data_IF_198046155329
#
_entry.id   IF_198046155329
#
_cell.length_a   1.000
_cell.length_b   1.000
_cell.length_c   1.000
_cell.angle_alpha   90.00
_cell.angle_beta   90.00
_cell.angle_gamma   90.00
#
_symmetry.space_group_name_H-M   'P 1'
#
loop_
_entity.id
_entity.type
_entity.pdbx_description
1 polymer ?
#
# COMPACT_ATOMS: atom_id res chain seq x y z
N UNK A 1 -31.22 22.16 -1.37
CA UNK A 1 -31.42 20.72 -0.59
C UNK A 1 -29.75 20.32 -0.93
N UNK A 2 -29.11 19.46 0.28
CA UNK A 2 -28.07 19.49 0.46
C UNK A 2 -27.86 18.32 -0.51
N UNK A 3 -26.25 17.95 -0.99
CA UNK A 3 -25.89 16.93 -1.24
C UNK A 3 -25.45 16.80 -2.55
N UNK A 4 -24.43 16.47 -3.48
CA UNK A 4 -24.06 15.65 -3.66
C UNK A 4 -21.96 16.52 -4.02
N UNK A 5 -21.79 16.14 -2.88
CA UNK A 5 -20.05 16.00 -2.91
C UNK A 5 -19.41 14.62 -3.84
N UNK A 6 -19.51 14.29 -4.73
CA UNK A 6 -19.19 13.13 -4.89
C UNK A 6 -17.47 13.21 -5.67
N UNK A 7 -16.37 13.35 -4.97
CA UNK A 7 -14.90 12.84 -5.51
C UNK A 7 -14.77 12.04 -6.73
N UNK A 8 -14.02 12.46 -7.55
CA UNK A 8 -13.30 11.53 -8.33
C UNK A 8 -12.47 11.43 -7.59
N UNK A 9 -12.41 9.83 -7.39
CA UNK A 9 -11.56 9.25 -6.93
C UNK A 9 -10.71 8.96 -8.25
N UNK A 10 -9.45 9.43 -8.03
CA UNK A 10 -8.45 8.86 -8.83
C UNK A 10 -7.54 7.89 -8.32
N UNK A 11 -7.95 6.66 -9.02
CA UNK A 11 -7.80 5.00 -8.68
C UNK A 11 -6.31 5.72 -8.14
N UNK A 12 -5.74 5.66 -7.03
CA UNK A 12 -4.49 5.36 -6.71
C UNK A 12 -4.10 3.83 -7.23
N UNK A 13 -3.37 3.72 -8.23
CA UNK A 13 -2.36 2.66 -8.09
C UNK A 13 -1.45 3.15 -7.15
N UNK A 14 -1.46 2.15 -6.54
CA UNK A 14 -0.65 2.01 -4.50
C UNK A 14 0.79 2.39 -5.66
N UNK A 15 1.16 3.40 -5.39
CA UNK A 15 2.89 3.49 -5.50
C UNK A 15 3.15 3.26 -4.52
N UNK A 16 3.93 1.86 -4.72
CA UNK A 16 4.72 1.21 -3.66
C UNK A 16 6.20 2.32 -3.31
N UNK A 17 6.21 3.06 -2.15
CA UNK A 17 7.02 3.57 -1.89
C UNK A 17 7.91 3.07 -1.97
N UNK A 18 9.07 4.21 -3.12
CA UNK A 18 10.35 3.55 -3.12
C UNK A 18 11.45 3.58 -1.82
N UNK A 19 10.57 3.60 -0.71
CA UNK A 19 11.73 4.08 0.34
C UNK A 19 11.30 3.07 1.57
N UNK A 20 10.57 1.48 0.84
CA UNK A 20 9.57 0.46 1.79
C UNK A 20 11.05 -0.29 2.78
N UNK A 21 12.42 0.18 2.49
CA UNK A 21 13.37 -0.27 2.74
C UNK A 21 13.85 0.23 4.35
N UNK A 22 14.52 -1.01 5.86
CA UNK A 22 15.01 -0.37 6.95
C UNK A 22 15.88 0.84 7.06
N UNK A 23 16.69 1.24 5.86
CA UNK A 23 17.54 2.02 6.01
C UNK A 23 17.12 3.61 5.39
N UNK A 24 15.89 3.23 4.47
CA UNK A 24 15.10 5.14 4.00
C UNK A 24 14.02 5.45 5.40
N UNK A 25 13.78 4.05 6.16
CA UNK A 25 13.31 4.70 7.59
C UNK A 25 14.34 5.59 8.52
N UNK A 26 13.89 6.85 8.63
CA UNK A 26 14.94 7.96 8.98
C UNK A 26 14.29 7.45 10.44
N UNK A 27 15.39 6.89 11.53
CA UNK A 27 15.30 7.04 12.70
C UNK A 27 14.71 8.25 13.68
N UNK A 28 14.36 8.28 14.68
CA UNK A 28 13.83 9.57 14.80
C UNK A 28 14.74 10.07 15.79
N UNK A 29 15.78 10.74 15.12
CA UNK A 29 16.73 11.80 15.76
C UNK A 29 17.68 12.48 14.90
N UNK A 30 17.44 13.88 15.34
CA UNK A 30 18.21 15.29 14.56
C UNK A 30 18.49 15.78 12.94
N UNK A 31 17.91 16.34 12.11
CA UNK A 31 17.77 16.55 10.73
C UNK A 31 17.47 17.81 10.78
N UNK A 32 17.73 19.29 10.46
CA UNK A 32 16.80 20.48 10.50
C UNK A 32 16.39 20.51 9.48
N UNK A 33 15.02 20.44 9.52
CA UNK A 33 14.04 20.80 8.60
C UNK A 33 14.21 22.11 7.83
N UNK A 34 14.96 22.28 6.51
CA UNK A 34 15.09 23.35 5.73
C UNK A 34 14.15 23.58 4.98
N UNK A 35 13.50 24.62 4.95
CA UNK A 35 11.96 25.69 4.61
C UNK A 35 12.74 25.27 2.87
N UNK A 36 11.42 24.58 2.56
CA UNK A 36 10.88 24.75 1.24
C UNK A 36 9.77 25.84 0.78
N UNK A 37 9.81 27.25 0.22
CA UNK A 37 8.70 27.97 0.32
C UNK A 37 8.02 27.49 -1.47
N UNK A 38 6.60 27.79 -0.83
CA UNK A 38 5.79 27.41 -2.72
C UNK A 38 6.07 28.65 -3.44
N UNK A 39 6.39 27.92 -4.87
CA UNK A 39 6.66 28.77 -6.13
C UNK A 39 4.81 29.40 -6.30
N UNK A 40 4.46 30.59 -5.76
CA UNK A 40 3.00 31.02 -6.26
C UNK A 40 3.57 31.68 -7.32
N UNK A 41 2.66 31.13 -8.19
CA UNK A 41 3.27 31.76 -10.22
C UNK A 41 2.59 31.59 -11.03
N UNK A 42 1.57 32.02 -11.71
CA UNK A 42 1.24 32.72 -13.14
C UNK A 42 0.81 31.24 -13.91
N UNK A 43 -0.99 31.23 -13.76
CA UNK A 43 -1.85 30.89 -14.70
C UNK A 43 -2.65 32.35 -14.94
N UNK A 44 -1.91 33.10 -16.17
CA UNK A 44 -3.34 33.56 -16.96
C UNK A 44 -3.59 32.74 -18.12
N UNK A 45 -4.90 32.98 -18.07
CA UNK A 45 -5.79 33.46 -19.69
C UNK A 45 -6.49 31.54 -19.89
N UNK A 46 -7.21 31.38 -19.30
CA UNK A 46 -8.90 30.76 -20.42
C UNK A 46 -10.18 31.21 -19.70
N UNK A 47 -10.69 32.36 -19.07
CA UNK A 47 -12.18 32.30 -19.16
C UNK A 47 -12.42 31.67 -20.12
N UNK A 48 -13.47 30.27 -19.77
CA UNK A 48 -14.55 29.88 -20.99
C UNK A 48 -15.93 29.59 -20.28
N UNK A 49 -16.91 30.78 -21.02
CA UNK A 49 -17.53 30.98 -20.20
C UNK A 49 -18.74 29.82 -20.44
N UNK A 50 -19.22 29.17 -19.56
CA UNK A 50 -19.92 28.29 -18.96
C UNK A 50 -21.54 27.99 -18.99
N UNK A 51 -22.15 28.95 -19.80
CA UNK A 51 -23.27 28.76 -20.27
C UNK A 51 -24.24 28.26 -21.53
N UNK A 52 -23.29 27.96 -22.53
CA UNK A 52 -23.50 27.74 -23.80
C UNK A 52 -23.69 25.95 -24.10
N UNK A 53 -23.62 25.21 -23.13
CA UNK A 53 -22.67 23.90 -23.35
C UNK A 53 -24.14 22.75 -23.31
N UNK A 54 -24.92 23.37 -22.52
CA UNK A 54 -26.34 22.49 -21.74
C UNK A 54 -27.39 22.45 -22.45
N UNK A 55 -27.57 23.51 -23.55
CA UNK A 55 -28.88 22.80 -25.13
C UNK A 55 -28.49 22.08 -25.71
N UNK A 56 -27.54 21.82 -26.34
CA UNK A 56 -26.71 20.89 -27.31
C UNK A 56 -26.65 19.41 -26.94
N UNK A 57 -26.60 19.14 -25.67
CA UNK A 57 -26.01 18.05 -25.40
C UNK A 57 -27.97 16.93 -25.60
N UNK A 58 -29.21 17.66 -25.65
CA UNK A 58 -30.11 17.09 -25.00
C UNK A 58 -31.09 16.65 -26.37
N UNK A 59 -30.55 16.82 -27.60
CA UNK A 59 -31.35 16.04 -28.71
C UNK A 59 -30.28 15.26 -29.26
N UNK A 60 -28.97 15.03 -29.34
CA UNK A 60 -28.30 14.10 -29.65
C UNK A 60 -28.43 12.71 -28.90
N UNK A 61 -29.00 12.96 -27.84
CA UNK A 61 -28.79 11.92 -26.94
C UNK A 61 -30.49 10.92 -26.82
N UNK A 62 -31.40 11.38 -27.67
CA UNK A 62 -32.99 10.65 -27.46
C UNK A 62 -32.86 9.37 -28.40
N UNK A 63 -32.25 9.15 -29.55
CA UNK A 63 -32.42 7.81 -29.86
C UNK A 63 -31.65 6.68 -29.18
N UNK A 64 -30.41 6.78 -28.52
CA UNK A 64 -29.25 6.28 -28.13
C UNK A 64 -29.14 5.76 -26.58
N UNK A 65 -30.31 7.03 -25.99
CA UNK A 65 -30.58 6.43 -24.53
C UNK A 65 -30.69 5.09 -24.04
N UNK A 66 -31.74 4.31 -24.83
CA UNK A 66 -32.15 2.52 -24.02
C UNK A 66 -30.76 1.94 -24.27
N UNK A 67 -30.07 2.29 -25.31
CA UNK A 67 -29.15 1.50 -25.61
C UNK A 67 -27.90 1.63 -24.68
N UNK A 68 -27.61 3.14 -24.63
CA UNK A 68 -26.84 3.55 -23.11
C UNK A 68 -27.21 3.02 -21.59
N UNK A 69 -28.40 2.91 -21.29
CA UNK A 69 -28.85 2.21 -20.34
C UNK A 69 -28.70 0.50 -20.41
N UNK A 70 -28.93 0.38 -21.16
CA UNK A 70 -28.67 -1.53 -21.80
C UNK A 70 -27.17 -1.26 -21.52
N UNK A 71 -26.52 -0.87 -21.78
CA UNK A 71 -24.77 -1.04 -21.65
C UNK A 71 -24.32 -0.44 -20.24
N UNK A 72 -24.62 0.92 -19.79
CA UNK A 72 -24.69 0.78 -18.13
C UNK A 72 -24.98 -0.47 -17.32
N UNK A 73 -26.25 -0.94 -17.82
CA UNK A 73 -26.74 -2.21 -16.80
C UNK A 73 -25.83 -3.18 -17.12
N UNK A 74 -25.27 -3.82 -18.25
CA UNK A 74 -24.29 -4.67 -18.64
C UNK A 74 -23.23 -4.61 -18.19
N UNK A 75 -22.62 -3.27 -17.80
CA UNK A 75 -20.72 -3.49 -17.60
C UNK A 75 -20.87 -3.24 -16.46
N UNK A 76 -21.70 -3.22 -15.23
CA UNK A 76 -21.56 -3.08 -13.60
C UNK A 76 -21.80 -4.35 -12.90
N UNK A 77 -21.95 -5.33 -13.77
CA UNK A 77 -21.70 -6.80 -13.12
C UNK A 77 -20.13 -7.53 -13.01
N UNK A 78 -18.84 -6.17 -13.75
CA UNK A 78 -17.63 -6.98 -14.21
C UNK A 78 -16.64 -6.38 -13.04
N UNK A 79 -17.19 -5.73 -12.15
CA UNK A 79 -16.06 -5.16 -11.16
C UNK A 79 -15.96 -5.61 -9.47
N UNK A 80 -16.77 -6.46 -9.71
CA UNK A 80 -16.30 -8.02 -8.22
C UNK A 80 -14.69 -7.89 -8.03
N UNK A 81 -13.70 -7.15 -7.26
CA UNK A 81 -12.28 -7.17 -7.03
C UNK A 81 -12.60 -8.81 -6.35
N UNK A 82 -11.52 -9.28 -6.73
CA UNK A 82 -11.19 -10.96 -5.80
C UNK A 82 -11.28 -10.66 -4.47
N UNK A 83 -11.89 -11.12 -4.20
CA UNK A 83 -11.86 -11.72 -2.15
C UNK A 83 -10.85 -11.46 -1.58
N UNK A 84 -10.20 -10.83 -0.85
CA UNK A 84 -9.44 -10.44 -0.23
C UNK A 84 -9.17 -11.60 0.65
N UNK A 85 -8.24 -12.41 0.74
CA UNK A 85 -7.50 -13.91 1.36
C UNK A 85 -7.27 -12.90 2.78
N UNK A 86 -7.83 -13.18 3.97
CA UNK A 86 -6.92 -12.93 5.38
C UNK A 86 -5.79 -14.09 5.23
N UNK A 87 -4.90 -13.49 5.61
CA UNK A 87 -3.25 -14.26 6.03
C UNK A 87 -3.86 -15.03 6.78
N UNK A 88 -3.01 -16.74 6.59
CA UNK A 88 -2.61 -17.88 7.51
C UNK A 88 -1.69 -17.66 8.08
N UNK A 89 -2.01 -17.53 9.71
CA UNK A 89 -0.85 -17.11 10.25
C UNK A 89 -0.22 -18.31 10.30
N UNK A 90 -0.69 -19.56 10.88
CA UNK A 90 -0.34 -20.83 11.06
C UNK A 90 0.98 -21.12 9.97
N UNK A 91 0.07 -21.21 8.84
CA UNK A 91 1.19 -21.23 7.48
C UNK A 91 2.48 -20.25 7.50
N UNK A 92 1.97 -18.92 8.37
CA UNK A 92 2.57 -17.86 8.50
C UNK A 92 3.86 -18.41 9.62
N UNK A 93 3.73 -19.05 10.29
CA UNK A 93 4.58 -19.68 11.84
C UNK A 93 5.21 -20.56 11.21
N UNK A 94 4.89 -21.66 9.99
CA UNK A 94 5.78 -22.83 9.29
C UNK A 94 6.64 -22.00 8.71
N UNK A 95 6.62 -21.26 8.13
CA UNK A 95 7.33 -20.34 7.01
C UNK A 95 8.78 -19.92 7.82
N UNK A 96 8.03 -18.48 9.18
CA UNK A 96 9.26 -17.85 10.09
C UNK A 96 10.08 -19.59 10.72
N UNK A 97 9.35 -20.53 10.77
CA UNK A 97 10.45 -21.57 11.41
C UNK A 97 11.77 -22.38 10.64
N UNK A 98 11.05 -22.74 9.26
CA UNK A 98 11.97 -22.68 8.27
C UNK A 98 12.94 -22.02 7.79
N UNK A 99 12.35 -20.64 7.49
CA UNK A 99 13.31 -20.01 7.26
C UNK A 99 14.05 -18.34 7.53
N UNK A 100 13.70 -18.11 8.72
CA UNK A 100 13.51 -16.71 9.28
C UNK A 100 14.46 -16.76 10.65
N UNK A 101 13.59 -17.98 11.28
CA UNK A 101 13.41 -18.53 12.92
C UNK A 101 15.53 -18.38 12.99
N UNK A 102 16.53 -19.19 12.17
CA UNK A 102 17.88 -18.97 12.61
C UNK A 102 18.63 -17.59 12.43
N UNK A 103 18.26 -16.33 11.70
CA UNK A 103 18.56 -15.48 12.32
C UNK A 103 17.47 -14.47 13.94
N UNK A 104 16.03 -14.72 13.27
CA UNK A 104 15.37 -14.17 14.26
C UNK A 104 14.51 -14.74 15.52
N UNK A 105 14.96 -15.79 16.18
CA UNK A 105 14.25 -16.88 16.58
C UNK A 105 13.49 -15.63 18.42
N UNK A 106 12.86 -15.51 18.88
CA UNK A 106 11.93 -15.09 19.46
C UNK A 106 12.06 -13.24 19.06
N UNK A 107 11.95 -13.00 18.24
CA UNK A 107 11.75 -11.61 17.61
C UNK A 107 13.29 -11.08 17.75
N UNK A 108 14.56 -11.66 17.56
CA UNK A 108 15.89 -10.77 18.03
C UNK A 108 16.23 -10.66 16.77
N UNK A 109 17.27 -10.56 16.60
CA UNK A 109 18.29 -10.69 15.26
C UNK A 109 19.74 -10.89 15.60
N UNK A 110 20.34 -11.95 15.48
CA UNK A 110 21.68 -12.77 15.49
C UNK A 110 22.81 -11.85 14.62
N UNK A 111 22.19 -11.30 13.29
CA UNK A 111 23.30 -10.68 12.41
C UNK A 111 23.47 -9.27 12.84
N UNK A 112 22.10 -8.50 12.99
CA UNK A 112 22.03 -6.87 13.36
C UNK A 112 21.39 -7.10 14.35
N UNK A 113 21.78 -6.74 16.02
CA UNK A 113 21.21 -6.61 17.04
C UNK A 113 20.38 -5.38 17.44
N UNK A 114 20.56 -4.38 16.37
CA UNK A 114 19.79 -3.14 16.08
C UNK A 114 18.26 -3.45 15.29
N UNK A 115 18.25 -4.23 14.66
CA UNK A 115 17.24 -4.31 13.62
C UNK A 115 16.25 -5.71 13.93
N UNK A 116 15.87 -5.81 15.19
CA UNK A 116 14.95 -7.03 15.80
C UNK A 116 13.43 -6.56 14.92
N UNK A 117 12.69 -7.87 15.14
CA UNK A 117 11.26 -7.85 15.00
C UNK A 117 10.76 -7.32 16.17
N UNK A 118 10.94 -7.16 17.25
CA UNK A 118 9.99 -6.81 18.17
C UNK A 118 9.47 -5.10 18.11
N UNK A 119 8.42 -5.02 18.41
CA UNK A 119 7.11 -3.92 18.22
C UNK A 119 8.18 -2.55 17.79
N UNK A 120 8.76 -2.40 19.08
CA UNK A 120 8.86 -1.23 19.56
C UNK A 120 10.35 -0.65 17.96
N UNK A 121 11.08 -1.56 17.55
CA UNK A 121 11.98 -1.56 16.96
C UNK A 121 11.23 -1.59 15.26
N UNK A 122 10.30 -2.15 15.17
CA UNK A 122 10.23 -2.23 13.65
C UNK A 122 9.18 -0.88 13.82
N UNK A 123 8.55 -0.32 14.52
CA UNK A 123 8.08 1.31 14.87
C UNK A 123 9.15 2.47 15.02
N UNK A 124 10.40 2.32 15.45
CA UNK A 124 11.34 3.44 15.42
C UNK A 124 11.94 3.14 13.90
N UNK A 125 11.95 1.68 13.26
CA UNK A 125 12.70 1.92 11.55
C UNK A 125 11.12 1.77 10.81
N UNK A 126 9.92 2.28 11.12
CA UNK A 126 8.80 2.25 10.11
C UNK A 126 8.71 1.19 9.48
N UNK A 127 9.03 -0.07 10.42
CA UNK A 127 8.93 -1.44 9.44
C UNK A 127 7.23 -2.27 10.21
N UNK A 128 6.78 -1.53 10.95
CA UNK A 128 5.45 -1.93 11.57
C UNK A 128 4.53 -2.05 10.59
N UNK A 129 4.28 -2.06 9.51
CA UNK A 129 3.64 -2.14 8.56
C UNK A 129 4.09 -3.40 7.54
N UNK A 130 3.10 -4.37 7.08
CA UNK A 130 3.15 -5.69 6.51
C UNK A 130 3.63 -5.04 5.10
N UNK A 131 3.50 -4.43 4.19
CA UNK A 131 3.81 -4.19 3.06
C UNK A 131 5.03 -3.88 3.17
N UNK A 132 6.50 -3.14 3.94
CA UNK A 132 7.05 -3.09 4.15
C UNK A 132 7.78 -4.58 4.21
N UNK A 133 7.19 -5.29 5.53
CA UNK A 133 7.92 -6.56 5.79
C UNK A 133 7.92 -7.34 4.58
N UNK A 134 6.76 -7.40 3.58
CA UNK A 134 6.43 -8.43 2.61
C UNK A 134 7.90 -7.75 1.97
N UNK A 135 7.88 -6.53 1.30
CA UNK A 135 9.07 -6.21 0.70
C UNK A 135 10.36 -6.52 0.79
N UNK A 136 10.46 -6.58 2.54
CA UNK A 136 12.29 -7.41 2.98
C UNK A 136 12.35 -8.35 3.21
N UNK A 137 11.05 -9.19 3.13
CA UNK A 137 11.03 -10.64 2.59
C UNK A 137 11.41 -10.83 1.38
N UNK A 138 10.52 -10.04 0.25
CA UNK A 138 10.58 -10.60 -0.74
C UNK A 138 12.29 -10.14 -1.63
N UNK A 139 12.46 -9.05 -1.28
CA UNK A 139 13.90 -8.49 -2.19
C UNK A 139 15.20 -8.49 -0.80
N UNK A 140 15.13 -9.10 0.26
CA UNK A 140 16.29 -9.36 1.08
C UNK A 140 17.06 -7.96 1.33
N UNK A 141 18.34 -7.87 1.83
CA UNK A 141 18.51 -6.83 2.17
C UNK A 141 20.68 -7.15 3.38
N UNK A 142 21.19 -6.69 2.36
CA UNK A 142 22.51 -7.12 3.13
C UNK A 142 22.70 -8.58 3.81
N UNK A 143 22.77 -8.92 4.50
CA UNK A 143 23.26 -10.54 5.21
C UNK A 143 22.01 -11.11 5.15
N UNK A 144 20.29 -10.10 5.03
CA UNK A 144 19.45 -10.91 4.74
C UNK A 144 19.35 -11.63 3.48
N UNK A 145 19.02 -12.61 3.13
CA UNK A 145 18.55 -13.26 1.90
C UNK A 145 17.08 -13.01 1.22
N UNK A 146 17.08 -12.58 0.09
CA UNK A 146 15.66 -12.77 -0.75
C UNK A 146 15.04 -13.80 -0.66
N UNK A 147 13.75 -13.58 -0.70
CA UNK A 147 13.15 -15.13 -0.72
C UNK A 147 12.01 -15.04 -1.44
N UNK A 148 11.85 -13.89 -2.06
CA UNK A 148 10.78 -13.53 -3.66
C UNK A 148 11.01 -14.94 -5.06
N UNK A 149 11.86 -15.54 -4.58
CA UNK A 149 11.95 -16.26 -5.82
C UNK A 149 11.90 -17.89 -5.56
N UNK A 150 11.92 -17.91 -4.09
CA UNK A 150 11.71 -19.51 -3.07
C UNK A 150 10.20 -19.75 -2.25
N UNK A 151 9.89 -18.48 -2.27
CA UNK A 151 8.27 -18.22 -1.51
C UNK A 151 7.19 -17.52 -2.03
N UNK A 152 5.71 -18.29 -2.32
CA UNK A 152 5.16 -17.47 -3.07
C UNK A 152 4.30 -15.96 -2.56
N UNK A 153 4.06 -15.26 -3.31
CA UNK A 153 3.21 -13.88 -2.45
C UNK A 153 2.54 -14.50 -1.66
N UNK A 154 1.47 -15.39 -1.22
CA UNK A 154 0.60 -15.51 -0.50
C UNK A 154 1.41 -16.18 0.50
N UNK A 155 2.44 -17.15 0.93
CA UNK A 155 3.42 -17.45 1.75
C UNK A 155 4.17 -15.61 2.58
N UNK A 156 4.47 -15.12 1.68
CA UNK A 156 5.18 -13.72 1.96
C UNK A 156 4.22 -13.03 2.88
N UNK A 157 2.97 -12.98 2.05
CA UNK A 157 2.14 -12.26 3.17
C UNK A 157 1.85 -12.97 4.18
N UNK A 158 1.67 -14.39 4.45
CA UNK A 158 1.36 -14.96 5.36
C UNK A 158 2.47 -14.97 6.70
N UNK A 159 3.48 -14.96 6.01
CA UNK A 159 5.33 -14.72 7.24
C UNK A 159 4.97 -13.29 7.67
N UNK A 160 4.75 -12.28 6.81
CA UNK A 160 4.71 -11.08 7.47
C UNK A 160 3.49 -10.42 8.43
N UNK A 161 2.50 -11.31 8.09
CA UNK A 161 1.36 -10.80 8.94
C UNK A 161 2.00 -11.90 10.36
N UNK A 162 2.05 -13.25 10.06
CA UNK A 162 2.77 -13.41 11.58
C UNK A 162 3.75 -12.80 12.12
N UNK A 163 4.49 -12.02 11.87
CA UNK A 163 5.73 -11.34 11.91
C UNK A 163 5.27 -9.54 13.02
N UNK A 164 3.98 -9.54 12.47
CA UNK A 164 3.24 -8.46 13.28
C UNK A 164 2.53 -8.84 13.97
N UNK A 165 1.71 -10.15 13.98
CA UNK A 165 0.95 -10.41 14.93
C UNK A 165 1.90 -11.42 16.45
N UNK A 166 3.40 -11.71 15.92
CA UNK A 166 4.15 -11.80 16.94
C UNK A 166 4.81 -10.44 17.35
N UNK A 167 5.49 -9.31 16.86
CA UNK A 167 5.59 -8.10 17.42
C UNK A 167 4.31 -7.31 18.21
N UNK A 168 3.19 -7.55 18.14
CA UNK A 168 2.18 -7.51 18.75
C UNK A 168 2.15 -7.99 20.53
N UNK A 169 2.41 -9.15 19.96
CA UNK A 169 2.10 -10.06 21.47
C UNK A 169 3.70 -10.03 22.03
N UNK A 170 4.68 -9.28 21.73
CA UNK A 170 5.76 -9.35 22.15
C UNK A 170 6.96 -10.62 22.00
N UNK A 171 6.26 -11.58 21.53
CA UNK A 171 6.92 -12.59 20.94
C UNK A 171 7.56 -13.58 21.84
N UNK A 172 5.79 -13.63 22.82
CA UNK A 172 5.44 -14.07 24.03
C UNK A 172 4.70 -15.62 23.50
#
# INVERSE_FOLDING_TARGET
SLLLLVLFGRSAAFEVPTNLNWDSAVAPGRGRVSQLRPAEGFWQGAEMEAADAEAAAEDIWSPLRPLLLSLLLGLGAGLAGAPARAADLENGQGIFLANCAACHAGGNNAVQPDKKLKKEALETYGMFDVERIKYQVTNGKNAMPAFGERLGPEDIEDVANYVIDQANKGWS
#
